data_IF_907470458382
#
_entry.id   IF_907470458382
#
_cell.length_a   1.000
_cell.length_b   1.000
_cell.length_c   1.000
_cell.angle_alpha   90.00
_cell.angle_beta   90.00
_cell.angle_gamma   90.00
#
_symmetry.space_group_name_H-M   'P 1'
#
loop_
_entity.id
_entity.type
_entity.pdbx_description
1 polymer ?
#
# COMPACT_ATOMS: atom_id res chain seq x y z
N UNK A 1 9.86 63.54 -53.63
CA UNK A 1 8.50 63.39 -54.74
C UNK A 1 7.82 62.39 -54.72
N UNK A 2 6.49 62.47 -54.71
CA UNK A 2 5.36 61.81 -54.87
C UNK A 2 5.35 59.94 -54.69
N UNK A 3 4.62 59.47 -53.53
CA UNK A 3 4.13 58.23 -53.41
C UNK A 3 2.84 58.30 -55.53
N UNK A 4 2.76 56.93 -55.67
CA UNK A 4 1.59 56.79 -55.31
C UNK A 4 1.10 55.17 -55.15
N UNK A 5 -0.11 55.39 -54.44
CA UNK A 5 -0.29 54.01 -53.35
C UNK A 5 -0.77 52.81 -54.98
N UNK A 6 -0.99 52.07 -54.25
CA UNK A 6 -2.15 50.60 -54.94
C UNK A 6 -2.39 49.90 -53.73
N UNK A 7 -3.85 49.66 -53.85
CA UNK A 7 -4.79 49.10 -52.72
C UNK A 7 -5.14 47.93 -53.82
N UNK A 8 -4.93 46.82 -52.90
CA UNK A 8 -5.15 45.60 -53.26
C UNK A 8 -6.54 45.29 -52.04
N UNK A 9 -7.54 44.63 -52.56
CA UNK A 9 -8.71 44.10 -52.20
C UNK A 9 -8.31 42.97 -51.23
N UNK A 10 -8.97 43.25 -50.17
CA UNK A 10 -9.34 42.14 -49.04
C UNK A 10 -10.35 40.74 -49.16
N UNK A 11 -10.18 39.83 -50.25
CA UNK A 11 -11.19 38.73 -49.76
C UNK A 11 -10.87 38.02 -48.83
N UNK A 12 -12.52 38.15 -48.01
CA UNK A 12 -12.75 37.42 -47.00
C UNK A 12 -13.40 36.06 -47.54
N UNK A 13 -12.31 35.06 -47.38
CA UNK A 13 -12.79 33.65 -47.15
C UNK A 13 -13.64 33.08 -45.79
N UNK A 14 -14.70 32.98 -45.84
CA UNK A 14 -15.49 32.69 -44.85
C UNK A 14 -15.25 31.08 -44.75
N UNK A 15 -14.81 30.02 -43.73
CA UNK A 15 -14.85 29.25 -43.61
C UNK A 15 -15.66 28.36 -42.79
N UNK A 16 -17.08 27.95 -43.04
CA UNK A 16 -18.18 27.27 -42.62
C UNK A 16 -17.37 26.04 -41.47
N UNK A 17 -16.91 26.25 -40.56
CA UNK A 17 -16.40 25.01 -40.02
C UNK A 17 -17.77 24.39 -39.64
N UNK A 18 -18.17 23.29 -40.26
CA UNK A 18 -19.34 22.14 -39.22
C UNK A 18 -18.97 21.36 -38.31
N UNK A 19 -19.18 22.06 -37.33
CA UNK A 19 -19.51 21.21 -35.81
C UNK A 19 -19.92 19.91 -36.27
N UNK A 20 -19.13 18.77 -36.33
CA UNK A 20 -19.58 17.57 -36.37
C UNK A 20 -19.42 17.24 -34.39
N UNK A 21 -20.92 17.35 -33.98
CA UNK A 21 -21.32 16.57 -32.85
C UNK A 21 -21.35 15.04 -33.00
N UNK A 22 -19.72 14.96 -33.02
CA UNK A 22 -19.74 13.34 -32.03
C UNK A 22 -21.20 12.94 -31.22
N UNK A 23 -21.82 12.03 -31.94
CA UNK A 23 -22.65 11.13 -30.73
C UNK A 23 -21.63 10.18 -29.82
N UNK A 24 -21.33 10.74 -28.29
CA UNK A 24 -20.62 9.96 -27.30
C UNK A 24 -21.65 8.86 -27.64
N UNK A 25 -21.55 7.68 -28.19
CA UNK A 25 -22.24 6.39 -27.45
C UNK A 25 -21.81 6.62 -26.04
N UNK A 26 -23.49 5.99 -25.33
CA UNK A 26 -23.78 6.17 -23.87
C UNK A 26 -22.57 5.34 -23.36
N UNK A 27 -21.46 5.33 -22.59
CA UNK A 27 -21.12 4.37 -21.99
C UNK A 27 -22.09 3.20 -21.17
N UNK A 28 -21.75 1.90 -21.43
CA UNK A 28 -22.80 1.10 -21.35
C UNK A 28 -22.68 0.72 -19.57
N UNK A 29 -23.88 1.60 -19.59
CA UNK A 29 -24.57 2.01 -18.11
C UNK A 29 -24.53 0.53 -17.43
N UNK A 30 -23.21 0.20 -16.50
CA UNK A 30 -23.62 -1.42 -15.92
C UNK A 30 -24.63 -1.54 -15.29
N UNK A 31 -24.72 -3.00 -15.24
CA UNK A 31 -26.40 -3.23 -14.73
C UNK A 31 -26.52 -3.19 -13.53
N UNK A 32 -27.50 -1.58 -12.95
CA UNK A 32 -27.19 -1.59 -11.57
C UNK A 32 -27.06 -2.30 -10.60
N UNK A 33 -26.31 -2.49 -9.21
CA UNK A 33 -26.55 -3.63 -8.04
C UNK A 33 -27.96 -3.48 -8.04
N UNK A 34 -28.98 -4.39 -8.00
CA UNK A 34 -30.51 -4.73 -7.50
C UNK A 34 -30.03 -4.41 -6.03
N UNK A 35 -28.73 -4.80 -5.30
CA UNK A 35 -28.68 -5.27 -4.06
C UNK A 35 -28.67 -3.83 -3.31
N UNK A 36 -28.07 -2.63 -3.88
CA UNK A 36 -27.41 -1.45 -3.09
C UNK A 36 -28.20 -0.82 -2.03
N UNK A 37 -29.37 -0.79 -2.08
CA UNK A 37 -29.99 -0.30 -0.66
C UNK A 37 -30.21 -1.14 0.56
N UNK A 38 -30.31 -2.78 0.06
CA UNK A 38 -29.80 -3.63 0.77
C UNK A 38 -28.96 -3.83 1.84
N UNK A 39 -27.84 -3.45 0.59
CA UNK A 39 -26.31 -3.70 1.24
C UNK A 39 -26.07 -2.50 1.94
N UNK A 40 -26.49 -1.62 2.24
CA UNK A 40 -26.25 -0.24 3.17
C UNK A 40 -27.06 -0.02 4.29
N UNK A 41 -28.30 -0.86 3.86
CA UNK A 41 -29.16 -0.91 5.17
C UNK A 41 -28.68 -2.06 6.81
N UNK A 42 -28.21 -2.91 5.71
CA UNK A 42 -27.38 -4.24 6.30
C UNK A 42 -25.95 -3.74 7.16
N UNK A 43 -25.28 -2.92 6.18
CA UNK A 43 -24.44 -2.29 6.86
C UNK A 43 -24.29 -1.20 8.23
N UNK A 44 -25.52 -0.76 7.78
CA UNK A 44 -26.19 0.20 8.83
C UNK A 44 -25.98 -0.22 10.17
N UNK A 45 -27.16 -1.49 10.20
CA UNK A 45 -27.41 -2.11 11.31
C UNK A 45 -26.01 -2.97 11.90
N UNK A 46 -24.80 -3.02 11.42
CA UNK A 46 -23.95 -3.60 11.78
C UNK A 46 -22.84 -2.65 12.52
N UNK A 47 -23.09 -1.08 12.57
CA UNK A 47 -22.53 -0.14 13.11
C UNK A 47 -21.65 -0.76 14.07
N UNK A 48 -22.48 -0.83 15.82
CA UNK A 48 -22.49 -0.81 16.90
C UNK A 48 -21.59 -2.52 17.41
N UNK A 49 -21.62 -3.47 16.15
CA UNK A 49 -20.50 -4.69 16.33
C UNK A 49 -19.43 -4.40 15.91
N UNK A 50 -19.61 -3.24 14.29
CA UNK A 50 -18.27 -3.30 13.92
C UNK A 50 -16.99 -2.57 14.84
N UNK A 51 -17.76 -1.49 15.77
CA UNK A 51 -17.24 -0.75 16.58
C UNK A 51 -16.78 -1.66 17.83
N UNK A 52 -17.39 -2.51 18.32
CA UNK A 52 -17.41 -3.52 19.26
C UNK A 52 -16.06 -4.58 18.50
N UNK A 53 -15.96 -5.10 17.75
CA UNK A 53 -14.69 -6.08 16.95
C UNK A 53 -13.61 -5.15 16.75
N UNK A 54 -13.70 -3.80 16.04
CA UNK A 54 -12.70 -2.85 16.22
C UNK A 54 -11.60 -2.53 17.82
N UNK A 55 -12.60 -2.49 18.61
CA UNK A 55 -12.09 -2.20 20.10
C UNK A 55 -11.48 -3.24 20.68
N UNK A 56 -12.07 -4.00 20.70
CA UNK A 56 -11.52 -5.84 21.00
C UNK A 56 -10.14 -6.14 20.10
N UNK A 57 -10.42 -5.85 19.14
CA UNK A 57 -8.90 -6.13 18.06
C UNK A 57 -7.75 -5.25 18.55
N UNK A 58 -8.31 -3.96 18.76
CA UNK A 58 -7.04 -3.01 19.09
C UNK A 58 -6.66 -3.40 20.67
N UNK A 59 -7.61 -3.72 21.87
CA UNK A 59 -7.19 -4.03 22.74
C UNK A 59 -5.92 -5.49 22.93
N UNK A 60 -6.32 -6.01 22.04
CA UNK A 60 -5.72 -7.25 21.81
C UNK A 60 -5.05 -7.47 20.73
N UNK A 61 -3.43 -6.84 20.14
CA UNK A 61 -3.15 -6.67 19.26
C UNK A 61 -1.81 -7.40 19.37
N UNK A 62 -1.56 -8.12 18.10
CA UNK A 62 -0.70 -9.29 18.03
C UNK A 62 0.60 -9.07 17.06
N UNK A 63 1.69 -8.82 17.19
CA UNK A 63 2.41 -8.60 15.99
C UNK A 63 2.99 -9.32 14.68
N UNK A 64 3.32 -8.87 13.71
CA UNK A 64 3.34 -9.79 12.38
C UNK A 64 3.86 -10.93 12.75
N UNK A 65 3.08 -12.30 12.38
CA UNK A 65 3.35 -13.66 12.37
C UNK A 65 3.01 -13.88 13.67
N UNK A 66 2.71 -13.71 14.26
CA UNK A 66 2.15 -13.61 15.72
C UNK A 66 0.79 -13.52 15.78
N UNK A 67 -0.18 -13.45 14.81
CA UNK A 67 -1.87 -13.10 15.20
C UNK A 67 -2.46 -14.17 14.93
N UNK A 68 -2.58 -15.13 16.37
CA UNK A 68 -3.07 -16.06 16.38
C UNK A 68 -4.77 -16.25 17.12
N UNK A 69 -4.63 -15.76 18.31
CA UNK A 69 -6.13 -15.10 18.82
C UNK A 69 -7.18 -14.00 17.36
N UNK A 70 -6.28 -13.38 17.26
CA UNK A 70 -6.71 -12.51 15.74
C UNK A 70 -7.13 -13.70 14.44
N UNK A 71 -6.58 -14.66 14.22
CA UNK A 71 -6.86 -15.66 13.24
C UNK A 71 -8.08 -16.26 14.16
N UNK A 72 -7.90 -16.64 15.24
CA UNK A 72 -8.68 -17.53 15.64
C UNK A 72 -9.84 -16.82 15.83
N UNK A 73 -10.03 -15.33 16.56
CA UNK A 73 -11.33 -14.33 16.32
C UNK A 73 -12.08 -13.79 15.23
N UNK A 74 -11.37 -13.60 13.85
CA UNK A 74 -11.35 -13.79 12.45
C UNK A 74 -12.36 -15.34 12.38
N UNK A 75 -11.62 -16.11 12.31
CA UNK A 75 -12.88 -17.71 11.71
C UNK A 75 -13.46 -18.07 12.45
N UNK A 76 -13.90 -17.78 13.99
CA UNK A 76 -14.77 -17.74 14.68
C UNK A 76 -16.42 -16.65 14.48
N UNK A 77 -16.28 -15.65 13.97
CA UNK A 77 -16.85 -14.67 13.25
C UNK A 77 -16.90 -15.23 11.42
N UNK A 78 -16.50 -15.74 10.99
CA UNK A 78 -17.07 -16.22 9.48
C UNK A 78 -17.89 -17.77 9.94
N UNK A 79 -17.15 -18.16 10.50
CA UNK A 79 -18.15 -19.35 11.34
C UNK A 79 -19.59 -18.91 11.50
N UNK A 80 -19.92 -18.09 12.26
CA UNK A 80 -21.46 -17.49 13.22
C UNK A 80 -21.94 -17.05 12.13
N UNK A 81 -21.61 -16.92 10.47
CA UNK A 81 -21.95 -16.51 9.88
C UNK A 81 -22.34 -17.18 8.26
N UNK A 82 -21.54 -18.78 9.00
CA UNK A 82 -21.99 -19.88 7.81
C UNK A 82 -21.15 -19.91 6.23
N UNK A 83 -19.84 -19.29 6.99
CA UNK A 83 -18.84 -19.61 6.17
C UNK A 83 -18.01 -20.55 6.61
N UNK A 84 -16.75 -21.67 5.65
CA UNK A 84 -15.57 -22.43 5.91
C UNK A 84 -14.16 -21.88 6.01
N UNK A 85 -14.02 -21.07 7.12
CA UNK A 85 -12.60 -20.57 6.92
C UNK A 85 -11.48 -21.38 7.22
N UNK A 86 -10.48 -21.32 6.24
CA UNK A 86 -9.10 -22.18 6.38
C UNK A 86 -7.97 -21.24 6.59
N UNK A 87 -6.92 -21.75 7.00
CA UNK A 87 -5.68 -21.38 7.35
C UNK A 87 -4.87 -21.02 6.41
N UNK A 88 -4.47 -20.04 5.99
CA UNK A 88 -2.94 -19.89 5.64
C UNK A 88 -1.86 -18.57 5.76
N UNK A 89 -0.88 -19.07 5.07
CA UNK A 89 0.39 -18.34 5.40
C UNK A 89 0.64 -18.33 7.07
N UNK A 90 0.25 -19.39 7.88
CA UNK A 90 0.34 -19.04 9.53
C UNK A 90 -0.64 -18.72 10.20
N UNK A 91 -0.75 -17.89 10.47
CA UNK A 91 -2.09 -17.46 10.62
C UNK A 91 -2.71 -16.01 10.22
N UNK A 92 -3.04 -16.41 8.96
CA UNK A 92 -3.93 -15.58 7.98
C UNK A 92 -5.19 -16.63 7.92
N UNK A 93 -6.43 -15.93 7.07
CA UNK A 93 -7.48 -16.91 7.38
C UNK A 93 -8.22 -16.55 5.47
N UNK A 94 -8.32 -17.57 4.98
CA UNK A 94 -9.15 -17.14 3.79
C UNK A 94 -10.17 -18.05 4.17
N UNK A 95 -11.44 -17.29 3.06
CA UNK A 95 -13.23 -17.78 3.14
C UNK A 95 -13.23 -17.59 2.17
N UNK A 96 -14.62 -17.81 1.33
CA UNK A 96 -15.24 -18.00 -0.04
C UNK A 96 -16.81 -17.78 0.22
N UNK A 97 -17.12 -16.72 0.12
CA UNK A 97 -18.88 -16.78 -0.62
C UNK A 97 -18.74 -16.90 -1.67
N UNK A 98 -19.68 -18.07 -2.13
CA UNK A 98 -19.97 -19.06 -3.03
C UNK A 98 -21.61 -18.42 -3.28
N UNK A 99 -21.88 -17.36 -4.65
CA UNK A 99 -22.60 -16.71 -5.09
C UNK A 99 -23.74 -18.01 -5.43
N UNK A 100 -25.06 -18.20 -5.98
CA UNK A 100 -25.81 -18.60 -6.72
C UNK A 100 -26.06 -18.66 -7.61
N UNK A 101 -25.53 -17.60 -8.67
CA UNK A 101 -25.76 -17.59 -10.22
C UNK A 101 -24.01 -17.73 -10.57
N UNK A 102 -23.75 -17.83 -11.55
CA UNK A 102 -22.02 -18.01 -12.51
C UNK A 102 -21.91 -16.57 -12.38
N UNK A 103 -20.80 -16.41 -12.43
CA UNK A 103 -19.90 -15.19 -12.34
C UNK A 103 -18.29 -15.28 -12.40
N UNK A 104 -18.16 -13.65 -12.08
CA UNK A 104 -16.81 -13.82 -11.98
C UNK A 104 -15.99 -13.83 -10.46
N UNK A 105 -14.58 -13.91 -10.25
CA UNK A 105 -14.33 -13.62 -8.69
C UNK A 105 -13.75 -12.86 -8.30
N UNK A 106 -14.18 -11.93 -7.27
CA UNK A 106 -13.17 -10.80 -6.57
C UNK A 106 -12.88 -11.35 -5.33
N UNK A 107 -11.15 -11.04 -5.02
CA UNK A 107 -11.04 -11.23 -3.84
C UNK A 107 -10.97 -9.64 -3.18
N UNK A 108 -10.97 -9.60 -1.45
CA UNK A 108 -11.41 -8.42 -0.88
C UNK A 108 -10.49 -8.78 0.54
N UNK A 109 -9.43 -7.62 0.52
CA UNK A 109 -8.31 -8.06 1.60
C UNK A 109 -8.66 -6.97 2.48
N UNK A 110 -7.74 -7.61 3.95
CA UNK A 110 -7.63 -6.83 4.96
C UNK A 110 -6.32 -7.69 5.68
N UNK A 111 -5.40 -6.59 5.82
CA UNK A 111 -4.38 -7.21 6.94
C UNK A 111 -4.67 -6.77 8.65
N UNK A 112 -3.93 -7.69 9.35
CA UNK A 112 -4.32 -8.90 10.63
C UNK A 112 -3.59 -7.95 11.66
N UNK A 113 -1.82 -7.82 11.37
CA UNK A 113 -0.91 -7.36 12.49
C UNK A 113 -1.04 -6.11 13.17
N UNK A 114 -0.03 -6.27 14.12
CA UNK A 114 0.15 -4.74 14.71
C UNK A 114 1.72 -4.37 14.92
N UNK A 115 1.88 -3.84 15.37
CA UNK A 115 3.15 -3.13 15.56
C UNK A 115 3.81 -2.84 16.69
N UNK A 116 5.62 -3.19 16.90
CA UNK A 116 6.00 -3.08 17.92
C UNK A 116 5.74 -1.42 18.47
N UNK A 117 4.70 -0.45 19.30
CA UNK A 117 4.39 0.53 19.78
C UNK A 117 4.28 0.74 21.01
N UNK A 118 4.25 1.73 22.01
CA UNK A 118 3.73 1.94 22.62
C UNK A 118 2.84 3.04 22.12
N UNK A 119 1.05 2.42 23.00
CA UNK A 119 0.33 3.37 22.81
C UNK A 119 0.29 4.43 23.63
N UNK A 120 0.24 6.03 23.35
CA UNK A 120 0.32 6.87 24.19
C UNK A 120 -0.91 7.76 24.23
N UNK A 121 -2.64 6.99 23.66
CA UNK A 121 -3.48 7.55 23.16
C UNK A 121 -4.27 6.92 24.31
N UNK A 122 -5.01 8.24 25.18
CA UNK A 122 -5.93 7.59 26.38
C UNK A 122 -7.22 7.35 26.02
N UNK A 123 -7.57 5.67 25.52
CA UNK A 123 -8.57 5.53 25.11
C UNK A 123 -9.38 4.20 26.42
N UNK A 124 -10.35 4.37 26.17
CA UNK A 124 -10.75 3.18 27.57
C UNK A 124 -10.51 2.13 27.30
N UNK A 125 -10.06 1.60 25.48
CA UNK A 125 -9.56 0.15 24.91
C UNK A 125 -8.82 0.08 24.45
N UNK A 126 -7.29 1.38 25.11
CA UNK A 126 -5.89 1.37 24.77
C UNK A 126 -5.40 0.15 24.85
N UNK A 127 -4.06 -0.41 23.93
CA UNK A 127 -3.62 -1.40 24.24
C UNK A 127 -2.90 -1.46 25.33
N UNK A 128 -2.59 -2.60 26.34
CA UNK A 128 -1.54 -2.96 27.05
C UNK A 128 -0.42 -4.12 26.79
N UNK A 129 -0.63 -4.83 25.87
CA UNK A 129 -0.55 -5.70 25.13
C UNK A 129 1.36 -5.56 25.22
N UNK A 130 1.75 -6.66 25.26
CA UNK A 130 2.94 -7.20 25.06
C UNK A 130 3.51 -8.25 24.23
N UNK A 131 4.52 -8.34 23.59
CA UNK A 131 5.15 -8.99 22.57
C UNK A 131 6.53 -9.36 22.70
N UNK A 132 7.08 -10.28 21.99
CA UNK A 132 8.67 -10.32 21.62
C UNK A 132 9.01 -9.78 19.90
N UNK A 133 10.08 -9.21 20.40
CA UNK A 133 10.23 -8.79 18.71
C UNK A 133 11.39 -8.77 18.97
N UNK A 134 12.51 -9.50 17.91
CA UNK A 134 14.00 -9.58 18.06
C UNK A 134 14.55 -10.09 19.52
N UNK A 135 13.94 -11.07 19.98
CA UNK A 135 13.97 -11.60 21.59
C UNK A 135 14.11 -10.44 22.44
N UNK A 136 13.33 -9.19 22.47
CA UNK A 136 13.03 -8.32 23.55
C UNK A 136 11.71 -8.27 23.68
N UNK A 137 11.30 -8.01 24.87
CA UNK A 137 9.84 -7.65 25.13
C UNK A 137 9.50 -6.11 24.88
N UNK A 138 8.78 -6.03 24.17
CA UNK A 138 8.07 -5.05 23.34
C UNK A 138 6.81 -4.33 23.78
N UNK A 139 5.93 -3.20 23.94
CA UNK A 139 4.50 -2.91 23.88
C UNK A 139 4.29 -3.31 22.24
N UNK A 140 2.68 -3.50 22.10
CA UNK A 140 2.08 -3.80 20.75
C UNK A 140 0.96 -2.73 20.68
N UNK A 141 0.68 -2.79 19.46
CA UNK A 141 -0.26 -1.63 19.11
C UNK A 141 -0.65 -1.56 18.07
N UNK A 142 -2.16 -1.36 17.44
CA UNK A 142 -2.36 -1.69 16.37
C UNK A 142 -2.10 0.09 15.37
N UNK A 143 -0.87 0.57 15.33
CA UNK A 143 -0.72 2.07 15.30
C UNK A 143 -0.78 2.40 13.71
N UNK A 144 -1.15 0.66 12.58
CA UNK A 144 -1.50 0.70 11.41
C UNK A 144 -3.13 1.10 11.06
N UNK A 145 -3.57 0.91 12.32
CA UNK A 145 -5.08 0.38 12.40
C UNK A 145 -5.97 -0.79 11.28
N UNK A 146 -4.81 -1.89 11.40
CA UNK A 146 -5.15 -3.19 10.78
C UNK A 146 -6.15 -3.92 11.67
N UNK A 147 -6.80 -3.33 12.74
CA UNK A 147 -7.65 -3.81 13.71
C UNK A 147 -8.96 -2.91 13.17
N UNK A 148 -9.25 -1.95 12.18
CA UNK A 148 -10.67 -1.45 11.27
C UNK A 148 -10.23 -2.20 10.16
N UNK A 149 -9.37 -2.62 9.07
CA UNK A 149 -9.42 -3.01 7.89
C UNK A 149 -9.83 -4.74 8.48
N UNK A 150 -9.68 -5.08 9.60
CA UNK A 150 -10.03 -6.58 9.63
C UNK A 150 -11.56 -6.38 10.14
N UNK A 151 -12.14 -5.50 11.25
CA UNK A 151 -13.27 -5.52 11.76
C UNK A 151 -14.39 -5.10 10.46
N UNK A 152 -13.83 -4.15 9.32
CA UNK A 152 -14.43 -3.46 8.48
C UNK A 152 -14.82 -4.85 6.82
N UNK A 153 -14.18 -5.62 7.10
CA UNK A 153 -14.08 -6.83 6.53
C UNK A 153 -14.91 -7.98 6.70
N UNK A 154 -14.79 -7.99 8.29
CA UNK A 154 -15.87 -8.67 8.77
C UNK A 154 -17.55 -8.63 8.79
N UNK A 155 -17.49 -7.29 8.84
CA UNK A 155 -18.75 -6.78 8.67
C UNK A 155 -19.18 -6.56 7.38
N UNK A 156 -18.50 -6.42 6.26
CA UNK A 156 -18.85 -6.89 4.92
C UNK A 156 -18.92 -7.87 4.61
N UNK A 157 -18.39 -9.00 4.77
CA UNK A 157 -18.61 -10.55 5.11
C UNK A 157 -20.17 -10.74 5.42
N UNK A 158 -20.02 -10.42 6.38
CA UNK A 158 -21.35 -11.14 7.22
C UNK A 158 -22.51 -10.21 6.02
N UNK A 159 -22.35 -9.04 5.83
CA UNK A 159 -23.32 -8.13 4.55
C UNK A 159 -23.87 -9.20 3.76
N UNK A 160 -22.26 -9.72 3.39
CA UNK A 160 -22.37 -10.31 1.57
C UNK A 160 -22.68 -11.53 1.60
N UNK A 161 -22.46 -12.69 2.66
CA UNK A 161 -22.77 -14.10 3.06
C UNK A 161 -24.42 -14.13 3.19
N UNK A 162 -25.22 -12.68 3.91
CA UNK A 162 -26.39 -12.70 3.88
C UNK A 162 -27.10 -12.82 3.22
N UNK A 163 -26.68 -12.33 1.51
CA UNK A 163 -27.24 -12.02 0.04
C UNK A 163 -26.81 -13.04 -0.88
N UNK A 164 -25.74 -14.23 -0.20
CA UNK A 164 -24.98 -14.87 -1.29
C UNK A 164 -26.01 -15.57 -2.45
N UNK A 165 -27.21 -16.34 -1.78
CA UNK A 165 -28.39 -16.65 -2.82
C UNK A 165 -29.02 -15.72 -4.12
N UNK A 166 -28.32 -14.54 -3.91
CA UNK A 166 -28.50 -13.07 -4.95
C UNK A 166 -27.15 -12.78 -5.77
N UNK A 167 -26.15 -13.21 -5.09
CA UNK A 167 -24.97 -12.87 -6.10
C UNK A 167 -24.50 -13.53 -6.60
N UNK A 168 -23.80 -12.86 -7.94
CA UNK A 168 -23.14 -14.00 -9.09
C UNK A 168 -21.84 -14.13 -8.66
N UNK A 169 -21.21 -14.85 -8.66
CA UNK A 169 -19.97 -15.37 -9.09
C UNK A 169 -19.58 -15.67 -7.31
N UNK A 170 -18.31 -15.24 -7.15
CA UNK A 170 -17.41 -15.77 -5.78
C UNK A 170 -17.02 -14.54 -5.42
N UNK A 171 -16.82 -14.55 -3.98
CA UNK A 171 -15.76 -13.69 -3.27
C UNK A 171 -14.78 -14.58 -2.62
N UNK A 172 -14.09 -14.08 -2.46
CA UNK A 172 -12.47 -14.81 -1.92
C UNK A 172 -12.53 -13.69 -0.69
N UNK A 173 -12.48 -13.82 0.46
CA UNK A 173 -12.06 -13.05 1.85
C UNK A 173 -10.74 -13.47 2.25
N UNK A 174 -9.51 -12.20 2.11
CA UNK A 174 -8.24 -12.48 2.56
C UNK A 174 -8.19 -11.50 4.03
N UNK A 175 -7.81 -12.45 5.16
CA UNK A 175 -7.47 -11.62 6.33
C UNK A 175 -5.94 -12.02 6.43
N UNK A 176 -4.85 -11.28 5.94
CA UNK A 176 -3.71 -11.21 5.47
C UNK A 176 -3.02 -11.12 6.93
N UNK A 177 -1.69 -12.16 7.22
CA UNK A 177 -1.18 -11.18 8.75
C UNK A 177 -0.08 -10.91 7.98
N UNK A 178 1.23 -10.62 8.75
CA UNK A 178 2.31 -9.60 8.71
C UNK A 178 2.90 -9.10 7.39
N UNK A 179 1.65 -7.93 7.11
CA UNK A 179 2.05 -6.81 6.30
C UNK A 179 3.47 -5.91 6.86
N UNK A 180 3.30 -5.44 7.79
CA UNK A 180 4.22 -5.14 8.54
C UNK A 180 5.72 -5.46 7.91
N UNK A 181 5.72 -6.70 7.70
CA UNK A 181 7.18 -7.80 7.56
C UNK A 181 7.24 -8.95 9.09
N UNK A 182 8.51 -9.75 9.05
CA UNK A 182 8.85 -10.16 10.01
C UNK A 182 10.69 -10.38 9.78
N UNK A 183 10.80 -10.77 11.23
CA UNK A 183 12.52 -10.46 11.21
C UNK A 183 12.95 -11.58 10.13
N UNK A 184 13.74 -10.60 9.38
CA UNK A 184 14.51 -11.55 8.33
C UNK A 184 14.75 -12.94 8.14
N UNK A 185 15.27 -13.15 9.33
CA UNK A 185 15.12 -14.99 9.92
C UNK A 185 14.48 -15.39 10.02
N UNK A 186 12.82 -15.09 9.90
CA UNK A 186 11.26 -15.99 9.70
C UNK A 186 11.37 -15.99 8.57
N UNK A 187 11.74 -15.56 7.43
CA UNK A 187 11.55 -16.05 6.18
C UNK A 187 10.48 -15.26 5.62
N UNK A 188 9.87 -15.73 4.58
CA UNK A 188 8.84 -14.77 3.33
C UNK A 188 7.22 -14.97 4.37
N UNK A 189 6.62 -13.86 4.45
CA UNK A 189 5.53 -13.89 5.12
C UNK A 189 4.49 -12.74 4.60
N UNK A 190 3.46 -12.32 4.70
CA UNK A 190 2.62 -11.45 4.69
C UNK A 190 1.73 -11.84 3.18
N UNK A 191 1.49 -10.94 2.40
CA UNK A 191 0.83 -10.88 0.98
C UNK A 191 1.91 -12.05 0.42
N UNK A 192 3.35 -12.04 0.27
CA UNK A 192 3.88 -13.31 -0.47
C UNK A 192 3.72 -14.53 -0.20
N UNK A 193 3.47 -14.78 1.32
CA UNK A 193 3.33 -16.15 1.30
C UNK A 193 2.06 -16.16 1.02
N UNK A 194 1.59 -15.90 1.29
CA UNK A 194 -0.49 -15.88 0.47
C UNK A 194 -0.40 -16.45 -0.87
N UNK A 195 0.23 -15.36 -1.17
CA UNK A 195 0.13 -15.72 -3.13
C UNK A 195 0.57 -17.09 -3.18
N UNK A 196 1.73 -17.25 -2.78
CA UNK A 196 2.60 -18.98 -2.75
C UNK A 196 1.81 -19.36 -2.51
N UNK A 197 1.33 -19.97 -1.38
CA UNK A 197 0.49 -20.61 -1.04
C UNK A 197 -1.15 -20.62 -1.65
N UNK A 198 -1.28 -19.92 -2.74
CA UNK A 198 -2.39 -20.46 -3.51
C UNK A 198 -3.72 -19.56 -2.91
N UNK A 199 -3.84 -18.60 -2.78
CA UNK A 199 -4.86 -17.42 -2.34
C UNK A 199 -5.27 -17.00 -2.97
N UNK A 200 -4.82 -16.72 -4.36
CA UNK A 200 -5.86 -16.46 -5.81
C UNK A 200 -5.73 -17.02 -6.35
N UNK A 201 -5.86 -19.19 -6.53
CA UNK A 201 -5.59 -19.76 -7.15
C UNK A 201 -7.03 -20.74 -7.16
N UNK A 202 -7.50 -20.73 -6.38
CA UNK A 202 -8.69 -21.48 -5.96
C UNK A 202 -9.77 -20.97 -4.40
N UNK A 203 -11.07 -20.34 -6.00
CA UNK A 203 -10.92 -19.96 -6.98
C UNK A 203 -10.49 -19.25 -7.14
N UNK A 204 -10.22 -19.44 -8.58
CA UNK A 204 -9.14 -18.09 -9.42
C UNK A 204 -9.95 -16.92 -9.18
N UNK A 205 -9.33 -16.10 -8.85
CA UNK A 205 -9.31 -15.03 -8.51
C UNK A 205 -8.83 -13.83 -10.03
N UNK A 206 -10.16 -13.13 -10.43
CA UNK A 206 -10.38 -12.29 -11.27
C UNK A 206 -9.81 -10.80 -11.22
N UNK A 207 -10.00 -9.90 -10.10
CA UNK A 207 -9.88 -8.77 -9.37
C UNK A 207 -9.75 -8.97 -8.29
N UNK A 208 -8.41 -8.09 -7.66
CA UNK A 208 -8.41 -7.87 -6.06
C UNK A 208 -9.07 -6.50 -5.57
N UNK A 209 -9.76 -6.22 -4.38
CA UNK A 209 -9.58 -4.93 -3.82
C UNK A 209 -9.32 -4.75 -2.29
N UNK A 210 -8.46 -3.89 -1.98
CA UNK A 210 -8.00 -3.36 -0.38
C UNK A 210 -8.33 -2.03 0.08
N UNK A 211 -8.82 -1.48 1.34
CA UNK A 211 -8.80 -0.45 1.62
C UNK A 211 -7.79 -0.18 3.05
N UNK A 212 -7.16 0.42 2.68
CA UNK A 212 -6.15 1.44 4.25
C UNK A 212 -6.71 2.17 5.34
N UNK A 213 -6.88 2.23 6.25
CA UNK A 213 -7.23 3.49 7.06
C UNK A 213 -6.18 4.50 6.67
N UNK A 214 -5.91 5.39 6.62
CA UNK A 214 -5.27 6.58 6.51
C UNK A 214 -5.22 7.98 7.10
N UNK A 215 -4.31 8.46 8.21
CA UNK A 215 -4.20 9.88 8.81
C UNK A 215 -3.88 11.04 8.04
N UNK A 216 -4.14 11.81 8.53
CA UNK A 216 -3.96 13.15 7.59
C UNK A 216 -5.38 13.18 6.91
N UNK A 217 -6.16 12.27 6.40
CA UNK A 217 -6.99 12.15 5.67
C UNK A 217 -8.29 12.14 6.14
N UNK A 218 -9.33 13.18 5.82
CA UNK A 218 -10.60 13.76 6.56
C UNK A 218 -11.38 12.52 6.66
N UNK A 219 -12.16 12.17 7.89
CA UNK A 219 -12.53 10.83 8.06
C UNK A 219 -13.87 10.58 6.75
N UNK A 220 -14.02 9.72 6.44
CA UNK A 220 -15.03 9.27 5.66
C UNK A 220 -15.18 9.80 4.21
N UNK A 221 -13.31 9.78 3.73
CA UNK A 221 -12.96 10.29 2.16
C UNK A 221 -12.58 8.77 1.88
N UNK A 222 -12.84 8.71 0.68
CA UNK A 222 -12.43 7.39 -0.22
C UNK A 222 -11.44 8.13 -1.36
N UNK A 223 -10.13 7.78 -0.95
CA UNK A 223 -8.61 8.07 -1.30
C UNK A 223 -8.12 7.25 -2.33
N UNK A 224 -8.40 7.64 -3.58
CA UNK A 224 -8.16 7.03 -4.87
C UNK A 224 -6.97 7.36 -5.68
N UNK A 225 -6.19 5.94 -6.56
CA UNK A 225 -5.22 7.15 -7.80
C UNK A 225 -5.45 6.10 -8.80
N UNK A 226 -5.18 6.64 -9.65
CA UNK A 226 -4.72 5.35 -11.02
C UNK A 226 -3.61 5.70 -11.05
N UNK A 227 -2.81 4.14 -11.74
CA UNK A 227 -1.72 3.96 -11.69
C UNK A 227 -0.67 3.94 -9.94
N UNK A 228 0.38 3.95 -10.45
CA UNK A 228 1.04 4.19 -9.15
C UNK A 228 0.85 4.79 -7.98
N UNK A 229 0.47 4.16 -6.64
CA UNK A 229 0.32 4.56 -5.41
C UNK A 229 1.16 4.76 -4.43
N UNK A 230 1.21 3.79 -3.68
CA UNK A 230 2.38 3.71 -3.35
C UNK A 230 3.78 3.14 -4.20
N UNK A 231 5.07 3.90 -3.10
CA UNK A 231 6.42 3.14 -3.77
C UNK A 231 6.93 1.49 -3.53
N UNK A 232 7.79 1.27 -4.35
CA UNK A 232 8.17 0.04 -3.94
C UNK A 232 9.68 0.34 -3.25
N UNK A 233 9.76 -0.76 -1.87
CA UNK A 233 10.84 -0.11 -1.21
C UNK A 233 12.02 -1.23 -0.80
N UNK A 234 13.18 -0.77 -1.27
CA UNK A 234 14.12 -1.59 -1.29
C UNK A 234 14.88 -1.31 0.08
N UNK A 235 15.71 -2.13 0.48
CA UNK A 235 16.80 -1.84 1.45
C UNK A 235 18.09 -1.75 0.32
N UNK A 236 19.22 -1.02 0.65
CA UNK A 236 20.36 -1.69 0.23
C UNK A 236 21.55 -1.72 1.31
N UNK A 237 22.53 -2.14 1.13
CA UNK A 237 23.60 -2.16 1.82
C UNK A 237 24.96 -1.96 1.34
N UNK A 238 25.94 -1.26 1.58
CA UNK A 238 27.46 -0.74 0.76
C UNK A 238 28.02 -1.01 2.33
N UNK A 239 29.26 -2.23 1.40
CA UNK A 239 30.20 -2.73 2.12
C UNK A 239 31.80 -2.20 1.41
N UNK A 240 32.45 -0.87 2.44
CA UNK A 240 33.40 -0.39 1.83
C UNK A 240 35.08 -0.92 1.95
N UNK A 241 35.53 -1.41 1.47
CA UNK A 241 36.69 -2.04 2.18
C UNK A 241 38.08 -1.75 1.82
N UNK A 242 38.81 -0.72 2.72
CA UNK A 242 39.96 0.04 2.64
C UNK A 242 40.89 -0.74 3.11
N UNK A 243 41.79 0.07 3.42
CA UNK A 243 43.08 -0.75 4.62
C UNK A 243 43.47 0.37 5.48
N UNK A 244 43.53 -0.80 7.09
CA UNK A 244 44.15 0.44 8.58
C UNK A 244 45.03 0.60 8.02
N UNK A 245 45.28 1.94 8.94
CA UNK A 245 46.04 2.48 9.18
C UNK A 245 46.62 3.50 9.63
N UNK A 246 47.76 3.83 10.50
CA UNK A 246 47.89 4.59 11.89
C UNK A 246 47.07 5.77 11.76
N UNK A 247 46.58 6.62 12.42
CA UNK A 247 45.45 7.70 12.15
C UNK A 247 46.79 9.30 11.00
N UNK A 248 47.70 9.16 12.08
CA UNK A 248 48.78 10.33 11.74
C UNK A 248 49.21 9.72 10.40
N UNK A 249 49.72 8.66 9.72
CA UNK A 249 50.36 8.59 8.58
C UNK A 249 49.02 7.64 7.54
N UNK A 250 48.32 8.71 7.48
CA UNK A 250 46.91 7.87 6.58
C UNK A 250 47.71 7.40 4.79
N UNK A 251 48.84 8.02 4.65
CA UNK A 251 49.29 7.67 3.29
C UNK A 251 49.60 5.82 3.23
N UNK A 252 50.34 5.34 4.40
CA UNK A 252 50.25 3.70 4.44
C UNK A 252 48.78 3.47 4.07
N UNK A 253 47.63 3.71 4.48
CA UNK A 253 46.22 2.89 4.02
C UNK A 253 45.50 3.21 2.77
N UNK A 254 44.40 2.92 3.16
CA UNK A 254 43.30 3.24 2.36
C UNK A 254 41.82 3.61 3.12
N UNK A 255 41.67 4.61 3.41
CA UNK A 255 40.31 5.21 4.37
C UNK A 255 38.88 5.25 4.24
N UNK A 256 38.79 3.98 4.28
CA UNK A 256 37.20 3.54 3.64
C UNK A 256 36.11 4.82 4.14
N UNK A 257 36.38 5.38 5.67
CA UNK A 257 35.40 6.41 5.61
C UNK A 257 35.95 7.74 4.46
N UNK A 258 36.61 8.11 4.08
CA UNK A 258 36.62 8.94 3.38
C UNK A 258 35.98 8.47 2.34
N UNK A 259 36.44 7.48 1.93
CA UNK A 259 35.88 7.18 0.31
C UNK A 259 34.15 6.87 0.80
N UNK A 260 33.55 6.54 1.43
CA UNK A 260 32.30 6.01 2.17
C UNK A 260 31.54 7.43 1.74
N UNK A 261 32.26 8.56 2.69
CA UNK A 261 31.83 9.67 2.86
C UNK A 261 31.19 10.89 1.28
N UNK A 262 32.00 10.28 0.12
CA UNK A 262 32.14 10.86 -1.38
C UNK A 262 31.53 9.39 -1.83
N UNK A 263 31.02 8.39 -1.51
CA UNK A 263 29.83 7.69 -1.94
C UNK A 263 28.69 7.69 -1.83
N UNK A 264 28.09 8.46 0.00
CA UNK A 264 27.01 9.52 0.15
C UNK A 264 26.69 10.39 -0.68
N UNK A 265 28.00 11.19 -0.95
CA UNK A 265 27.97 12.44 -1.73
C UNK A 265 27.44 12.07 -2.99
N UNK A 266 28.03 11.26 -3.75
CA UNK A 266 27.63 11.08 -5.39
C UNK A 266 26.71 9.81 -5.13
N UNK A 267 25.43 9.36 -4.24
CA UNK A 267 24.16 9.11 -4.41
C UNK A 267 23.49 9.58 -4.62
N UNK A 268 23.25 11.09 -4.13
CA UNK A 268 22.46 12.29 -4.46
C UNK A 268 22.31 12.58 -5.67
N UNK A 269 23.67 12.24 -6.22
CA UNK A 269 23.15 12.48 -7.86
C UNK A 269 22.37 11.19 -8.66
N UNK A 270 21.88 10.29 -8.41
CA UNK A 270 21.33 9.15 -8.81
C UNK A 270 19.62 10.14 -8.95
N UNK A 271 19.10 10.77 -7.84
CA UNK A 271 18.19 11.48 -7.67
C UNK A 271 18.11 12.88 -8.38
N UNK A 272 18.93 13.14 -8.48
CA UNK A 272 19.29 14.89 -8.94
C UNK A 272 19.72 14.76 -10.07
N UNK A 273 20.15 13.88 -10.71
CA UNK A 273 20.99 14.37 -12.20
C UNK A 273 20.56 12.83 -13.13
N UNK A 274 20.61 11.78 -12.64
CA UNK A 274 20.08 10.24 -13.80
C UNK A 274 19.10 9.75 -13.64
N UNK A 275 18.17 10.59 -12.92
CA UNK A 275 16.40 10.20 -12.44
C UNK A 275 15.67 11.53 -13.46
N UNK A 276 14.60 10.39 -13.84
CA UNK A 276 13.81 11.61 -14.77
C UNK A 276 12.49 11.88 -13.67
N UNK A 277 12.69 13.08 -12.94
CA UNK A 277 11.45 13.27 -12.02
C UNK A 277 10.33 14.16 -12.43
N UNK A 278 10.49 13.81 -13.51
CA UNK A 278 8.93 14.40 -14.34
C UNK A 278 8.26 12.96 -14.62
N UNK A 279 8.89 12.31 -14.76
CA UNK A 279 8.04 10.55 -15.23
C UNK A 279 7.93 10.05 -13.72
N UNK A 280 8.35 9.92 -12.97
CA UNK A 280 8.39 9.17 -11.64
C UNK A 280 9.25 9.96 -10.19
N UNK A 281 8.56 10.12 -9.24
CA UNK A 281 9.50 10.74 -8.03
C UNK A 281 10.40 9.62 -7.45
N UNK A 282 11.88 9.90 -6.87
CA UNK A 282 12.87 8.88 -6.40
C UNK A 282 12.68 9.22 -5.21
N UNK A 283 13.15 8.72 -4.34
CA UNK A 283 13.91 8.78 -2.66
C UNK A 283 15.49 7.45 -2.57
N UNK A 284 16.41 8.22 -2.80
CA UNK A 284 17.33 7.35 -1.85
C UNK A 284 17.85 8.19 -0.32
N UNK A 285 18.00 7.35 0.29
CA UNK A 285 18.19 7.49 1.72
C UNK A 285 19.59 6.76 2.35
N UNK A 286 20.85 7.07 3.05
CA UNK A 286 21.58 6.55 3.32
C UNK A 286 21.51 6.54 5.02
N UNK A 287 20.77 5.85 6.06
CA UNK A 287 20.43 5.87 7.14
C UNK A 287 21.28 5.43 8.20
N UNK A 288 22.54 4.84 7.67
CA UNK A 288 23.05 4.11 8.84
C UNK A 288 24.85 4.12 8.01
N UNK A 289 26.16 4.58 8.93
CA UNK A 289 26.92 4.95 8.52
C UNK A 289 28.19 4.25 9.48
N UNK A 290 28.28 2.52 9.11
CA UNK A 290 29.51 2.74 10.36
C UNK A 290 30.89 2.33 9.80
N UNK A 291 31.92 3.01 10.66
CA UNK A 291 33.21 2.61 10.62
C UNK A 291 34.18 3.17 11.59
N UNK A 292 35.17 2.90 11.88
CA UNK A 292 35.84 2.69 12.83
C UNK A 292 36.00 2.58 14.74
N UNK A 293 36.41 2.51 15.55
CA UNK A 293 36.42 2.09 17.18
C UNK A 293 37.45 3.25 17.62
N UNK A 294 38.60 4.06 16.97
CA UNK A 294 39.65 5.00 17.74
C UNK A 294 39.56 5.90 16.94
N UNK A 295 39.54 7.23 17.38
CA UNK A 295 40.20 8.19 16.93
C UNK A 295 41.70 8.63 16.14
N UNK A 296 42.44 7.64 16.07
CA UNK A 296 43.79 7.59 15.86
C UNK A 296 43.89 6.41 14.85
N UNK A 297 42.84 5.49 14.61
CA UNK A 297 43.04 4.24 13.79
C UNK A 297 42.28 4.29 12.75
N UNK A 298 42.52 4.88 11.31
CA UNK A 298 41.67 4.61 9.89
C UNK A 298 41.41 3.23 10.08
N UNK A 299 40.42 2.77 9.81
CA UNK A 299 39.67 1.40 9.67
C UNK A 299 40.00 0.88 8.57
N UNK A 300 39.85 -0.36 8.87
CA UNK A 300 39.74 -1.86 7.53
C UNK A 300 38.45 -1.49 6.49
N UNK A 301 37.33 -1.21 7.00
CA UNK A 301 36.21 -1.22 6.49
C UNK A 301 35.12 -0.06 6.79
N UNK A 302 34.25 0.25 6.19
CA UNK A 302 32.77 1.06 6.44
C UNK A 302 31.62 0.07 5.97
N UNK A 303 30.58 0.29 6.90
CA UNK A 303 29.67 -0.51 6.49
C UNK A 303 28.60 1.20 6.37
N UNK A 304 27.65 1.12 4.82
CA UNK A 304 26.56 1.95 5.09
C UNK A 304 25.08 1.25 4.65
N UNK A 305 24.11 1.56 4.80
CA UNK A 305 22.54 0.97 5.19
C UNK A 305 21.86 2.23 4.64
N UNK A 306 20.58 1.94 3.72
CA UNK A 306 19.75 2.92 3.53
C UNK A 306 18.93 2.22 2.59
N UNK A 307 17.77 2.95 2.39
CA UNK A 307 16.44 2.73 1.29
C UNK A 307 16.27 3.52 0.39
N UNK A 308 15.44 2.59 -0.40
CA UNK A 308 15.42 3.66 -1.77
C UNK A 308 14.17 3.39 -2.09
N UNK A 309 12.76 4.12 -2.69
CA UNK A 309 11.56 4.39 -2.89
C UNK A 309 11.41 5.37 -4.26
N UNK A 310 10.45 3.91 -5.24
CA UNK A 310 10.94 4.73 -6.67
C UNK A 310 8.85 3.97 -6.70
N UNK A 311 8.36 4.61 -7.99
CA UNK A 311 7.26 4.82 -8.52
C UNK A 311 7.15 3.65 -9.85
N UNK A 312 7.47 3.27 -10.11
CA UNK A 312 8.24 2.49 -11.82
C UNK A 312 9.18 1.75 -11.41
N UNK A 313 8.92 0.14 -11.78
CA UNK A 313 9.73 -0.70 -12.03
C UNK A 313 10.96 -1.10 -12.96
N UNK A 314 10.90 -0.69 -13.77
CA UNK A 314 11.49 0.03 -14.78
C UNK A 314 13.22 1.00 -13.95
N UNK A 315 12.21 2.02 -13.72
CA UNK A 315 13.31 3.32 -13.00
C UNK A 315 13.80 2.26 -11.38
N UNK A 316 13.48 1.79 -11.01
CA UNK A 316 13.74 0.71 -10.00
C UNK A 316 15.29 -0.06 -10.24
N UNK A 317 15.08 -0.76 -11.75
CA UNK A 317 15.73 -1.75 -11.45
C UNK A 317 17.13 -1.08 -12.25
N UNK A 318 16.94 0.11 -13.02
CA UNK A 318 17.78 0.78 -13.53
C UNK A 318 18.61 1.28 -12.36
N UNK A 319 18.50 2.40 -11.62
CA UNK A 319 18.49 2.59 -10.56
C UNK A 319 19.75 2.08 -9.14
N UNK A 320 19.17 0.15 -9.42
CA UNK A 320 19.52 -0.44 -8.85
C UNK A 320 21.16 -0.57 -9.71
N UNK A 321 21.68 -0.68 -11.08
CA UNK A 321 22.54 -0.62 -11.81
C UNK A 321 23.69 0.81 -11.54
N UNK A 322 22.83 1.75 -11.55
CA UNK A 322 23.19 2.93 -11.08
C UNK A 322 23.96 3.17 -10.28
N UNK A 323 23.30 2.43 -8.97
CA UNK A 323 23.70 2.73 -7.62
C UNK A 323 25.05 2.17 -7.74
N UNK A 324 24.97 0.43 -8.26
CA UNK A 324 26.36 -0.15 -8.22
C UNK A 324 27.48 0.47 -8.73
N UNK A 325 27.38 0.89 -9.96
CA UNK A 325 28.17 1.77 -10.44
C UNK A 325 28.66 2.78 -9.78
N UNK A 326 28.28 3.48 -9.39
CA UNK A 326 28.58 4.93 -8.77
C UNK A 326 29.34 3.86 -7.63
N UNK A 327 28.99 4.03 -6.52
CA UNK A 327 29.59 3.13 -5.52
C UNK A 327 30.57 2.44 -6.13
N UNK A 328 30.81 1.68 -6.85
CA UNK A 328 32.52 0.77 -7.33
C UNK A 328 32.99 2.18 -7.88
N UNK A 329 33.14 2.85 -8.59
CA UNK A 329 34.10 3.97 -9.53
C UNK A 329 34.56 5.25 -8.51
N UNK A 330 33.73 5.33 -7.48
CA UNK A 330 34.04 6.45 -6.70
C UNK A 330 34.92 5.69 -5.62
N UNK A 331 34.77 4.65 -4.86
CA UNK A 331 35.92 3.52 -4.30
C UNK A 331 36.79 3.29 -4.39
N UNK A 332 36.92 2.98 -6.10
CA UNK A 332 38.00 3.01 -6.80
C UNK A 332 38.82 4.31 -6.71
N UNK A 333 38.16 5.69 -7.21
CA UNK A 333 38.59 6.44 -7.01
C UNK A 333 39.43 7.42 -5.85
N UNK A 334 39.33 6.11 -4.70
CA UNK A 334 39.84 6.45 -3.34
C UNK A 334 41.04 5.01 -3.20
N UNK A 335 41.12 4.79 -3.85
CA UNK A 335 41.77 2.94 -4.41
C UNK A 335 40.97 2.06 -3.08
N UNK A 336 39.65 2.12 -2.35
CA UNK A 336 39.19 1.33 -2.07
C UNK A 336 38.18 0.47 -3.17
N UNK A 337 37.80 -0.85 -2.45
CA UNK A 337 36.60 -1.53 -3.27
C UNK A 337 35.44 -1.14 -2.42
N UNK A 338 34.18 -1.30 -3.42
CA UNK A 338 33.06 -1.49 -2.91
C UNK A 338 31.94 -2.45 -3.61
N UNK A 339 31.07 -2.97 -2.45
CA UNK A 339 29.69 -3.87 -2.89
C UNK A 339 28.83 -3.30 -2.60
N UNK A 340 27.82 -3.39 -3.13
CA UNK A 340 26.27 -2.99 -3.04
C UNK A 340 25.23 -4.53 -2.90
N UNK A 341 24.75 -4.72 -1.86
CA UNK A 341 23.71 -5.62 -2.18
C UNK A 341 22.19 -5.04 -2.40
N UNK A 342 21.28 -5.30 -2.33
CA UNK A 342 19.66 -5.11 -2.22
C UNK A 342 19.16 -6.28 -1.50
N UNK A 343 18.44 -5.86 -0.97
CA UNK A 343 17.29 -6.56 -0.46
C UNK A 343 15.89 -6.20 -0.60
N UNK A 344 15.38 -6.86 -1.82
CA UNK A 344 14.16 -6.15 -2.58
C UNK A 344 12.97 -6.54 -1.12
N UNK A 345 12.59 -4.71 -0.59
CA UNK A 345 11.24 -4.91 -0.17
C UNK A 345 10.10 -5.06 -1.61
N UNK A 346 9.08 -4.81 -1.00
CA UNK A 346 7.46 -4.77 -1.59
C UNK A 346 7.63 -3.93 -2.83
N UNK A 347 7.31 -4.33 -4.26
CA UNK A 347 6.75 -3.26 -5.33
C UNK A 347 5.94 -2.40 -5.66
N UNK A 348 6.07 -1.78 -6.81
CA UNK A 348 5.02 -0.93 -6.47
C UNK A 348 3.84 -1.19 -6.60
N UNK A 349 2.64 -0.37 -5.11
CA UNK A 349 1.62 -0.72 -5.05
C UNK A 349 0.94 0.34 -6.16
N UNK A 350 0.50 -0.64 -7.52
CA UNK A 350 0.01 0.06 -8.70
C UNK A 350 -1.67 -0.03 -8.65
N UNK A 351 -2.59 0.59 -9.07
CA UNK A 351 -3.92 0.20 -9.28
C UNK A 351 -4.01 0.00 -10.39
N UNK A 352 -5.01 -0.53 -11.47
CA UNK A 352 -5.09 -1.26 -12.36
C UNK A 352 -5.86 0.33 -12.63
N UNK A 353 -5.78 1.08 -13.57
CA UNK A 353 -6.73 2.22 -14.04
C UNK A 353 -7.93 1.99 -14.75
N UNK A 354 -8.27 0.69 -15.14
CA UNK A 354 -9.40 0.55 -16.11
C UNK A 354 -10.53 -0.38 -14.63
N UNK A 355 -10.06 -0.44 -13.80
CA UNK A 355 -10.51 -1.12 -12.40
C UNK A 355 -11.05 -0.23 -12.03
N UNK A 356 -9.76 0.92 -11.52
CA UNK A 356 -10.35 2.15 -10.32
C UNK A 356 -11.71 3.33 -11.68
N UNK A 357 -11.42 3.03 -12.86
CA UNK A 357 -12.40 3.66 -13.47
C UNK A 357 -13.85 2.38 -13.23
N UNK A 358 -13.64 1.26 -13.42
CA UNK A 358 -15.18 0.89 -13.37
C UNK A 358 -15.71 1.64 -11.95
N UNK A 359 -15.15 1.02 -10.65
CA UNK A 359 -15.38 1.41 -8.80
C UNK A 359 -15.80 2.66 -8.83
N UNK A 360 -15.27 4.00 -9.68
CA UNK A 360 -15.61 5.07 -9.05
C UNK A 360 -17.36 5.24 -9.04
N UNK A 361 -17.84 5.00 -9.75
CA UNK A 361 -19.36 4.98 -9.64
C UNK A 361 -20.08 4.65 -8.69
N UNK A 362 -19.26 3.41 -8.42
CA UNK A 362 -19.83 3.01 -6.89
C UNK A 362 -19.13 3.86 -5.47
N UNK A 363 -17.95 4.40 -5.71
CA UNK A 363 -17.46 5.05 -4.69
C UNK A 363 -18.32 5.91 -4.79
N UNK A 364 -18.48 6.72 -5.58
CA UNK A 364 -18.97 8.02 -5.26
C UNK A 364 -20.75 7.18 -4.95
N UNK A 365 -21.27 7.05 -5.26
CA UNK A 365 -22.71 6.48 -4.17
C UNK A 365 -22.58 5.70 -3.42
N UNK A 366 -21.51 5.31 -2.18
CA UNK A 366 -20.98 5.51 -1.29
C UNK A 366 -20.00 6.41 -0.22
N UNK A 367 -19.92 7.34 -1.11
CA UNK A 367 -19.02 8.65 -0.47
C UNK A 367 -19.64 9.90 -1.03
N UNK A 368 -20.68 9.96 -1.24
CA UNK A 368 -21.25 11.40 -2.60
C UNK A 368 -20.47 12.47 -2.21
N UNK A 369 -19.85 13.26 -3.07
CA UNK A 369 -18.91 14.25 -2.80
C UNK A 369 -17.75 14.26 -2.23
N UNK A 370 -17.01 12.51 -1.16
CA UNK A 370 -16.13 12.58 -0.72
C UNK A 370 -15.16 11.41 -1.09
N UNK A 371 -15.04 10.98 -2.51
CA UNK A 371 -14.28 10.84 -3.42
C UNK A 371 -13.49 11.85 -3.95
N UNK A 372 -11.98 11.25 -3.55
CA UNK A 372 -10.92 12.31 -4.38
C UNK A 372 -9.76 11.52 -5.03
N UNK A 373 -9.02 11.78 -5.83
CA UNK A 373 -7.65 11.25 -6.22
C UNK A 373 -6.61 12.26 -5.24
N UNK A 374 -5.83 11.58 -4.49
CA UNK A 374 -4.86 11.62 -3.49
C UNK A 374 -3.31 11.84 -4.28
N UNK A 375 -2.34 11.97 -3.48
CA UNK A 375 -1.29 12.41 -3.86
C UNK A 375 -0.61 10.73 -3.73
N UNK A 376 0.80 10.43 -4.24
CA UNK A 376 1.53 9.34 -4.30
C UNK A 376 1.99 9.69 -2.81
N UNK A 377 1.99 8.19 -2.47
CA UNK A 377 2.85 7.93 -0.65
C UNK A 377 4.74 7.38 -0.72
N UNK A 378 5.07 8.07 -0.25
CA UNK A 378 6.61 7.02 -0.38
C UNK A 378 6.86 5.66 0.46
N UNK A 379 5.69 5.47 1.63
CA UNK A 379 5.22 3.98 2.17
C UNK A 379 5.45 2.92 1.18
N UNK A 380 5.53 2.02 1.60
CA UNK A 380 5.22 0.67 0.79
C UNK A 380 4.08 -0.18 1.30
N UNK A 381 3.58 -1.24 0.95
CA UNK A 381 2.19 -2.11 0.66
C UNK A 381 2.24 -3.08 0.10
N UNK A 382 2.30 -4.74 0.72
CA UNK A 382 2.57 -5.64 0.00
C UNK A 382 1.52 -6.25 -0.68
N UNK A 383 0.06 -5.29 -0.67
CA UNK A 383 -1.25 -5.77 -1.33
C UNK A 383 -0.86 -5.53 -3.17
N UNK A 384 0.46 -5.17 -3.30
CA UNK A 384 1.21 -4.92 -4.87
C UNK A 384 1.51 -6.52 -5.08
N UNK A 385 1.81 -7.56 -4.35
CA UNK A 385 2.03 -8.74 -4.79
C UNK A 385 0.28 -9.48 -5.24
N UNK A 386 -0.45 -8.88 -4.73
CA UNK A 386 -1.54 -9.49 -5.06
C UNK A 386 -2.34 -8.44 -6.67
N UNK A 387 -1.59 -7.14 -6.44
CA UNK A 387 -2.49 -6.85 -7.30
C UNK A 387 -1.38 -6.83 -9.21
N UNK A 388 -0.04 -7.68 -8.61
CA UNK A 388 0.58 -8.40 -10.04
C UNK A 388 -0.14 -9.58 -10.49
N UNK A 389 -0.88 -9.87 -9.73
CA UNK A 389 -1.59 -10.84 -10.01
C UNK A 389 -2.42 -11.24 -10.30
N UNK A 390 -3.64 -10.14 -10.60
CA UNK A 390 -4.62 -10.04 -10.81
C UNK A 390 -4.83 -7.96 -10.99
N UNK A 391 -5.64 -7.75 -11.65
CA UNK A 391 -6.57 -6.21 -11.47
C UNK A 391 -6.85 -6.01 -10.04
N UNK A 392 -5.93 -4.75 -9.42
CA UNK A 392 -5.65 -4.57 -8.14
C UNK A 392 -6.34 -3.25 -8.05
N UNK A 393 -7.18 -2.81 -7.02
CA UNK A 393 -7.33 -1.47 -6.32
C UNK A 393 -6.83 -1.54 -4.99
N UNK A 394 -6.29 -0.38 -4.77
CA UNK A 394 -6.12 -0.07 -3.08
C UNK A 394 -6.52 1.37 -2.75
N UNK A 395 -7.51 1.39 -1.81
CA UNK A 395 -8.19 2.50 -1.79
C UNK A 395 -7.71 2.87 -0.01
N UNK A 396 -7.30 4.66 0.14
CA UNK A 396 -7.25 5.25 1.11
C UNK A 396 -9.38 5.25 1.84
N UNK A 397 -9.06 5.23 2.95
CA UNK A 397 -10.03 5.54 3.94
C UNK A 397 -9.70 6.80 4.62
N UNK A 398 -9.95 7.73 4.95
CA UNK A 398 -9.59 9.21 5.59
C UNK A 398 -10.12 8.92 6.60
N UNK A 399 -10.08 9.00 8.52
CA UNK A 399 -10.00 8.42 9.22
C UNK A 399 -9.64 9.50 10.40
N UNK A 400 -9.56 10.51 10.07
CA UNK A 400 -9.20 12.25 10.77
C UNK A 400 -10.54 12.95 10.75
N UNK A 401 -10.91 13.24 12.08
CA UNK A 401 -11.89 14.29 11.99
C UNK A 401 -11.16 15.97 11.45
N UNK A 402 -12.10 16.30 10.50
CA UNK A 402 -11.65 17.18 9.35
C UNK A 402 -11.00 18.61 10.65
N UNK A 403 -11.27 18.74 11.77
CA UNK A 403 -10.60 19.72 12.44
C UNK A 403 -9.15 19.34 12.87
N UNK A 404 -8.86 18.00 13.04
CA UNK A 404 -7.25 17.26 13.45
C UNK A 404 -6.60 17.68 12.30
N UNK A 405 -7.00 17.39 10.77
CA UNK A 405 -6.29 17.09 9.90
C UNK A 405 -4.83 17.75 9.78
N UNK A 406 -4.54 18.91 10.06
CA UNK A 406 -3.22 19.62 9.53
C UNK A 406 -2.63 19.28 10.88
N UNK A 407 -3.10 18.10 12.08
CA UNK A 407 -2.05 17.89 13.79
C UNK A 407 -2.27 16.37 13.71
N UNK A 408 -2.37 15.63 12.62
CA UNK A 408 -3.04 14.17 12.77
C UNK A 408 -1.75 13.78 13.18
N UNK A 409 -1.63 12.46 13.91
CA UNK A 409 -0.35 11.50 14.43
C UNK A 409 -0.52 10.55 12.67
N UNK A 410 0.27 10.40 12.05
CA UNK A 410 0.87 9.46 11.11
C UNK A 410 0.43 8.61 11.63
N UNK A 411 -0.05 7.68 10.97
CA UNK A 411 0.29 5.94 11.35
C UNK A 411 1.78 5.79 11.55
N UNK A 412 1.65 4.59 12.38
CA UNK A 412 3.23 4.17 12.98
C UNK A 412 3.18 4.93 14.35
N UNK A 413 2.46 6.06 14.55
CA UNK A 413 2.46 6.91 16.12
C UNK A 413 2.30 5.99 17.14
N UNK A 414 2.74 7.01 18.16
CA UNK A 414 2.33 6.36 19.26
C UNK A 414 1.23 6.92 19.66
N UNK A 415 0.92 8.00 18.83
CA UNK A 415 -1.03 8.46 19.26
C UNK A 415 -1.44 8.67 17.71
N UNK A 416 -1.28 7.30 16.93
CA UNK A 416 -2.47 7.33 16.19
C UNK A 416 -3.66 6.84 16.40
N UNK A 417 -4.64 7.91 15.77
CA UNK A 417 -6.10 7.66 16.24
C UNK A 417 -6.93 7.26 14.86
N UNK A 418 -8.03 6.45 15.53
CA UNK A 418 -9.01 6.52 14.46
C UNK A 418 -10.18 6.87 14.56
N UNK A 419 -10.77 8.04 13.92
CA UNK A 419 -12.41 8.02 14.12
C UNK A 419 -13.19 6.94 13.50
N UNK A 420 -13.85 6.44 14.39
CA UNK A 420 -14.35 5.36 14.37
C UNK A 420 -15.99 5.83 13.44
N UNK A 421 -16.22 6.84 13.19
CA UNK A 421 -17.54 7.45 12.37
C UNK A 421 -16.98 6.78 10.82
N UNK A 422 -15.87 6.85 10.56
CA UNK A 422 -15.84 6.45 9.15
C UNK A 422 -15.69 5.02 9.17
N UNK A 423 -15.58 4.02 9.77
CA UNK A 423 -15.55 2.96 9.54
C UNK A 423 -16.68 2.19 8.72
N UNK A 424 -17.98 2.56 8.98
CA UNK A 424 -19.35 2.13 8.23
C UNK A 424 -19.02 2.60 6.74
N UNK A 425 -18.61 3.67 6.45
CA UNK A 425 -18.64 3.80 4.93
C UNK A 425 -17.27 2.91 4.39
N UNK A 426 -16.20 2.56 5.26
CA UNK A 426 -15.38 1.17 4.55
C UNK A 426 -16.21 0.27 4.35
N UNK A 427 -17.28 -0.44 5.49
CA UNK A 427 -17.73 -1.53 5.12
C UNK A 427 -18.87 -1.32 3.31
N UNK A 428 -19.17 0.02 3.60
CA UNK A 428 -20.17 0.01 2.69
C UNK A 428 -19.41 -0.16 1.35
N UNK A 429 -18.02 0.44 1.36
CA UNK A 429 -17.05 0.22 0.37
C UNK A 429 -16.40 -1.17 -0.71
N UNK A 430 -16.40 -1.84 0.82
CA UNK A 430 -15.69 -3.50 0.24
C UNK A 430 -17.36 -4.19 0.06
N UNK A 431 -18.59 -4.48 0.33
CA UNK A 431 -19.65 -4.58 0.25
C UNK A 431 -20.36 -4.07 -1.46
N UNK A 432 -20.07 -3.07 -1.63
CA UNK A 432 -20.77 -2.14 -2.87
C UNK A 432 -19.77 -2.56 -4.33
N UNK A 433 -17.95 -2.52 -4.03
CA UNK A 433 -17.36 -2.76 -4.69
C UNK A 433 -17.71 -4.29 -4.81
N UNK A 434 -17.25 -5.90 -4.43
CA UNK A 434 -17.72 -6.54 -4.47
C UNK A 434 -19.19 -6.62 -5.18
N UNK A 435 -19.87 -6.28 -4.61
CA UNK A 435 -21.09 -6.52 -5.38
C UNK A 435 -21.56 -6.13 -6.89
N UNK A 436 -21.44 -4.97 -7.08
CA UNK A 436 -21.18 -4.20 -8.15
C UNK A 436 -20.21 -4.72 -9.39
N UNK A 437 -18.91 -5.05 -9.31
CA UNK A 437 -18.16 -5.72 -9.84
C UNK A 437 -18.86 -7.43 -9.87
N UNK A 438 -19.38 -8.21 -9.04
CA UNK A 438 -19.94 -9.71 -9.91
C UNK A 438 -21.23 -9.14 -10.27
N UNK A 439 -21.95 -8.15 -10.60
CA UNK A 439 -22.98 -7.87 -11.33
C UNK A 439 -22.24 -7.52 -12.90
N UNK A 440 -21.46 -6.43 -12.60
CA UNK A 440 -21.40 -6.50 -14.15
C UNK A 440 -20.35 -7.71 -14.96
N UNK A 441 -19.63 -8.06 -13.77
CA UNK A 441 -18.92 -9.37 -14.69
C UNK A 441 -20.05 -10.78 -14.45
N UNK A 442 -21.12 -10.57 -14.17
CA UNK A 442 -22.00 -12.10 -14.15
C UNK A 442 -22.33 -12.50 -15.95
N UNK A 443 -21.68 -13.67 -15.77
CA UNK A 443 -22.40 -14.56 -16.85
C UNK A 443 -23.54 -14.98 -17.31
N UNK A 444 -23.96 -14.48 -18.69
CA UNK A 444 -25.33 -14.95 -19.11
C UNK A 444 -25.29 -16.33 -19.20
N UNK A 445 -26.13 -17.25 -18.77
CA UNK A 445 -27.15 -18.73 -18.70
C UNK A 445 -26.74 -18.82 -20.60
#
# INVERSE_FOLDING_TARGET
MRNPHSSLPLLFLTALFALQLGSASPANAAAANPLAAEIDRRAAALDARLIEWRRHLHQNPELSGREVETAKFVTERLRAIGLEPRAIAGTGVIAVIAGKLPGATIALRADTDALPVLEEVDLPFASRATGTYEGKSVPVMHACGHDTHTSMLLAAAEVLAGLRDRLPGKIVLLFQPAEEGVPVAEGVAGAERMVAEGALDDPKVDAVFGIHVFAGLESGILGYRHGSMLAAGDRFEINVQGKQAHGSKPWAGVDPIVAGSAIVAALQTLVSRESDLTHEPVVVTVGQFDAGVRNNIIPDRARLVGTMRTFDEAMRADLQIRMTRIVERVAEGYGATAKVTFDPGYPVTANDAAFVDELLPTLERVAPGRVREVPKITGSEDFSLYAQRAPGVFLFLGITPQVDVATAASNHSPRFYVDEAALGTGVRAYAQVAADYLFAHAKSH
#
